data_IF_256793807359
#
_entry.id   IF_256793807359
#
_cell.length_a   1.000
_cell.length_b   1.000
_cell.length_c   1.000
_cell.angle_alpha   90.00
_cell.angle_beta   90.00
_cell.angle_gamma   90.00
#
_symmetry.space_group_name_H-M   'P 1'
#
loop_
_entity.id
_entity.type
_entity.pdbx_description
1 polymer ?
#
# COMPACT_ATOMS: atom_id res chain seq x y z
N UNK A 1 1.03 21.84 7.45
CA UNK A 1 0.13 20.49 7.50
C UNK A 1 -0.75 20.48 8.90
N UNK A 2 -1.47 21.67 9.01
CA UNK A 2 -2.73 22.23 10.24
C UNK A 2 -3.58 21.13 9.68
N UNK A 3 -4.31 20.98 8.65
CA UNK A 3 -5.64 20.41 7.72
C UNK A 3 -5.33 18.26 8.17
N UNK A 4 -4.39 18.42 8.91
CA UNK A 4 -4.39 16.67 9.44
C UNK A 4 -4.72 16.60 10.68
N UNK A 5 -4.17 17.79 11.41
CA UNK A 5 -4.33 17.48 12.71
C UNK A 5 -5.80 17.06 13.21
N UNK A 6 -5.97 16.05 14.30
CA UNK A 6 -7.19 15.67 14.51
C UNK A 6 -7.91 14.43 13.79
N UNK A 7 -7.39 14.34 12.41
CA UNK A 7 -7.80 13.70 11.34
C UNK A 7 -7.47 12.05 12.17
N UNK A 8 -8.68 11.52 12.03
CA UNK A 8 -8.46 9.77 12.85
C UNK A 8 -8.27 8.94 10.90
N UNK A 9 -7.39 8.48 11.06
CA UNK A 9 -6.36 7.30 10.32
C UNK A 9 -6.19 5.97 10.34
N UNK A 10 -6.82 5.13 9.32
CA UNK A 10 -6.08 3.52 9.70
C UNK A 10 -5.37 3.48 8.87
N UNK A 11 -4.55 3.13 8.91
CA UNK A 11 -3.18 2.32 8.03
C UNK A 11 -2.95 0.94 8.58
N UNK A 12 -3.07 -0.09 7.40
CA UNK A 12 -2.68 -1.41 6.96
C UNK A 12 -1.91 -1.67 6.75
N UNK A 13 -1.21 -2.88 7.52
CA UNK A 13 0.46 -3.33 7.83
C UNK A 13 1.49 -1.74 7.97
N UNK A 14 0.96 -0.91 9.26
CA UNK A 14 1.82 0.22 9.86
C UNK A 14 2.69 0.13 10.49
N UNK A 15 3.33 -1.35 10.66
CA UNK A 15 4.27 -1.29 11.99
C UNK A 15 5.99 -1.79 11.18
N UNK A 16 5.80 -1.72 9.56
CA UNK A 16 7.11 -1.36 9.22
C UNK A 16 6.90 -0.80 7.55
N UNK A 17 8.46 -0.70 7.30
CA UNK A 17 8.92 0.19 6.54
C UNK A 17 7.67 1.16 5.84
N UNK A 18 6.98 1.12 4.72
CA UNK A 18 6.07 2.17 3.99
C UNK A 18 5.07 2.56 4.85
N UNK A 19 4.34 1.92 5.27
CA UNK A 19 3.20 2.04 6.47
C UNK A 19 3.49 1.90 7.86
N UNK A 20 4.84 2.07 8.67
CA UNK A 20 5.30 2.88 9.50
C UNK A 20 5.64 4.35 9.18
N UNK A 21 6.50 4.64 8.30
CA UNK A 21 7.30 5.84 7.70
C UNK A 21 5.26 6.62 7.71
N UNK A 22 4.31 6.03 7.06
CA UNK A 22 3.46 7.05 6.98
C UNK A 22 3.05 7.25 8.09
N UNK A 23 2.48 6.11 9.32
CA UNK A 23 2.22 6.26 10.30
C UNK A 23 3.10 7.10 11.61
N UNK A 24 4.22 7.30 11.21
CA UNK A 24 5.11 8.03 12.22
C UNK A 24 5.02 9.69 11.65
N UNK A 25 5.14 9.54 10.43
CA UNK A 25 5.18 11.22 10.29
C UNK A 25 3.99 11.37 10.09
N UNK A 26 2.40 11.01 10.03
CA UNK A 26 1.39 11.48 10.55
C UNK A 26 0.94 11.33 11.63
N UNK A 27 0.90 10.47 12.64
CA UNK A 27 1.06 11.60 14.22
C UNK A 27 1.76 12.31 14.30
N UNK A 28 2.94 12.53 13.87
CA UNK A 28 3.68 13.30 14.42
C UNK A 28 3.37 15.21 13.79
N UNK A 29 2.41 14.57 13.49
CA UNK A 29 1.11 16.11 12.61
C UNK A 29 -0.20 16.38 13.58
N UNK A 30 0.22 15.35 14.54
CA UNK A 30 -1.09 15.65 15.58
C UNK A 30 -2.45 14.77 15.05
N UNK A 31 -2.28 14.03 13.86
CA UNK A 31 -3.29 13.18 13.51
C UNK A 31 -3.72 11.75 14.33
N UNK A 32 -4.99 11.22 14.45
CA UNK A 32 -4.95 10.15 15.54
C UNK A 32 -4.88 8.74 14.25
N UNK A 33 -3.84 8.37 14.45
CA UNK A 33 -3.59 7.30 13.49
C UNK A 33 -3.60 6.10 14.25
N UNK A 34 -4.32 4.86 13.51
CA UNK A 34 -4.20 3.75 14.13
C UNK A 34 -3.63 2.52 13.64
N UNK A 35 -3.32 2.29 13.43
CA UNK A 35 -2.57 0.90 12.55
C UNK A 35 -3.03 -0.75 13.01
N UNK A 36 -2.63 -1.37 12.05
CA UNK A 36 -2.61 -2.93 12.33
C UNK A 36 -1.64 -3.13 10.94
N UNK A 37 -1.16 -4.63 12.11
CA UNK A 37 -0.11 -5.11 11.15
C UNK A 37 -0.32 -6.82 11.74
N UNK A 38 0.03 -8.09 11.05
CA UNK A 38 -0.17 -9.14 11.43
C UNK A 38 1.41 -9.59 12.48
N UNK A 39 2.38 -8.54 12.01
CA UNK A 39 3.31 -9.17 12.76
C UNK A 39 3.20 -8.58 14.02
N UNK A 40 3.10 -9.42 14.84
CA UNK A 40 3.17 -9.00 16.89
C UNK A 40 4.46 -8.08 16.60
N UNK A 41 5.49 -8.48 16.84
CA UNK A 41 6.24 -8.24 17.10
C UNK A 41 7.32 -7.03 16.30
N UNK A 42 7.22 -6.71 15.57
CA UNK A 42 6.67 -5.40 15.07
C UNK A 42 5.84 -4.27 15.32
N UNK A 43 4.40 -4.84 16.09
CA UNK A 43 3.98 -3.92 16.47
C UNK A 43 4.14 -3.47 17.65
N UNK A 44 4.60 -4.49 18.43
CA UNK A 44 5.24 -4.00 19.86
C UNK A 44 6.83 -3.18 19.49
N UNK A 45 7.71 -2.80 18.78
CA UNK A 45 8.48 -2.34 18.37
C UNK A 45 8.14 -0.96 18.28
N UNK A 46 7.24 -1.25 17.37
CA UNK A 46 6.62 0.05 16.52
C UNK A 46 6.10 1.17 17.67
N UNK A 47 4.71 0.06 18.83
CA UNK A 47 4.61 0.83 19.84
C UNK A 47 5.15 1.77 20.80
N UNK A 48 6.32 0.82 21.03
CA UNK A 48 7.27 1.41 21.97
C UNK A 48 7.87 3.01 21.76
N UNK A 49 7.90 3.02 20.26
CA UNK A 49 8.46 4.65 19.58
C UNK A 49 7.13 5.27 19.16
N UNK A 50 5.98 4.87 19.20
CA UNK A 50 4.75 5.43 19.03
C UNK A 50 3.41 5.47 19.89
N UNK A 51 3.77 5.63 21.32
CA UNK A 51 2.96 5.40 22.50
C UNK A 51 1.80 5.78 22.10
N UNK A 52 1.45 6.89 21.49
CA UNK A 52 0.08 7.79 20.95
C UNK A 52 -0.42 6.93 20.30
N UNK A 53 0.01 5.78 19.00
CA UNK A 53 -0.50 5.36 18.10
C UNK A 53 -1.37 4.00 18.31
N UNK A 54 -2.66 3.60 17.93
CA UNK A 54 -3.36 2.36 18.64
C UNK A 54 -3.17 1.49 17.39
N UNK A 55 -2.46 0.37 18.14
CA UNK A 55 -2.04 -0.60 17.16
C UNK A 55 -2.70 -1.96 17.43
N UNK A 56 -2.87 -2.67 16.47
CA UNK A 56 -3.56 -3.98 16.91
C UNK A 56 -2.93 -4.89 15.50
N UNK A 57 -3.09 -5.84 16.27
CA UNK A 57 -2.91 -7.49 15.05
C UNK A 57 -3.90 -7.26 14.46
N UNK A 58 -3.99 -7.76 13.52
CA UNK A 58 -5.09 -7.85 12.30
C UNK A 58 -4.24 -8.20 11.09
N UNK A 59 -4.20 -9.89 10.71
CA UNK A 59 -4.57 -10.25 9.34
C UNK A 59 -5.48 -9.98 8.06
N UNK A 60 -5.31 -9.01 7.75
CA UNK A 60 -6.31 -8.46 6.25
C UNK A 60 -6.72 -9.83 5.42
N UNK A 61 -6.17 -10.59 5.50
CA UNK A 61 -7.05 -11.59 4.49
C UNK A 61 -7.69 -12.46 5.29
N UNK A 62 -8.18 -11.88 6.44
CA UNK A 62 -8.92 -12.55 8.04
C UNK A 62 -10.28 -11.53 7.81
N UNK A 63 -11.38 -12.04 7.03
CA UNK A 63 -12.88 -11.08 7.55
C UNK A 63 -13.19 -11.01 9.09
N UNK A 64 -12.65 -12.00 9.78
CA UNK A 64 -13.03 -12.19 11.20
C UNK A 64 -11.92 -10.82 12.02
N UNK A 65 -10.89 -10.89 11.58
CA UNK A 65 -9.94 -9.99 12.17
C UNK A 65 -10.52 -8.64 11.89
N UNK A 66 -10.73 -8.70 10.55
CA UNK A 66 -10.53 -7.59 9.96
C UNK A 66 -12.46 -6.57 10.40
N UNK A 67 -13.34 -7.39 10.78
CA UNK A 67 -14.67 -6.88 11.28
C UNK A 67 -13.88 -6.42 12.82
N UNK A 68 -13.16 -7.32 13.30
CA UNK A 68 -13.26 -7.35 14.45
C UNK A 68 -12.35 -5.31 14.91
N UNK A 69 -11.16 -5.30 13.98
CA UNK A 69 -9.88 -4.35 14.05
C UNK A 69 -11.49 -2.83 14.03
N UNK A 70 -12.19 -3.29 13.18
CA UNK A 70 -13.27 -2.14 12.80
C UNK A 70 -14.39 -2.20 13.91
N UNK A 71 -14.81 -2.83 14.55
CA UNK A 71 -15.74 -2.80 15.77
C UNK A 71 -14.77 -1.74 17.02
N UNK A 72 -13.42 -2.03 16.44
CA UNK A 72 -12.92 -1.99 18.06
C UNK A 72 -12.51 -0.28 17.76
N UNK A 73 -12.20 0.12 16.08
CA UNK A 73 -11.97 1.61 15.85
C UNK A 73 -13.47 2.53 16.37
N UNK A 74 -14.75 1.65 15.79
CA UNK A 74 -16.27 1.90 16.11
C UNK A 74 -15.91 2.58 17.56
N UNK A 75 -15.80 1.46 18.58
CA UNK A 75 -16.06 1.69 19.78
C UNK A 75 -15.04 2.41 20.63
N UNK A 76 -13.95 3.00 19.93
CA UNK A 76 -12.65 4.18 20.64
C UNK A 76 -12.97 5.37 19.73
N UNK A 77 -13.21 5.32 18.43
CA UNK A 77 -13.28 6.52 17.90
C UNK A 77 -14.34 7.26 17.04
N UNK A 78 -15.55 6.25 17.09
CA UNK A 78 -16.50 6.70 16.69
C UNK A 78 -17.03 6.72 14.90
N UNK A 79 -15.57 7.21 14.67
CA UNK A 79 -15.66 7.17 12.80
C UNK A 79 -14.54 7.53 12.76
N UNK A 80 -13.94 7.81 11.05
CA UNK A 80 -12.80 8.00 10.78
C UNK A 80 -13.09 8.70 9.52
N UNK A 81 -11.29 9.40 9.44
CA UNK A 81 -11.55 10.63 8.24
C UNK A 81 -10.72 9.67 7.17
N UNK A 82 -9.79 8.74 7.13
CA UNK A 82 -9.14 7.94 6.22
C UNK A 82 -8.80 6.63 6.76
N UNK A 83 -8.43 5.81 4.82
CA UNK A 83 -7.94 4.29 5.45
C UNK A 83 -6.66 4.19 4.23
N UNK A 84 -5.93 4.18 4.67
CA UNK A 84 -4.79 3.91 3.93
C UNK A 84 -4.60 2.41 3.60
N UNK A 85 -4.90 1.28 2.77
CA UNK A 85 -4.66 0.05 2.61
C UNK A 85 -3.57 0.29 1.81
N UNK A 86 -2.24 -0.09 2.64
CA UNK A 86 -1.07 0.02 2.57
C UNK A 86 -0.69 -1.85 2.42
N UNK A 87 -1.18 -2.64 3.20
CA UNK A 87 -1.02 -4.19 3.61
C UNK A 87 -0.88 -5.01 1.98
N UNK A 88 0.79 -5.30 1.85
CA UNK A 88 0.45 -6.13 0.52
C UNK A 88 1.98 -6.89 0.60
N UNK A 89 1.97 -8.08 0.05
CA UNK A 89 2.59 -9.02 -0.04
C UNK A 89 3.21 -9.20 -1.47
N UNK A 90 4.44 -9.08 -1.56
CA UNK A 90 5.11 -9.34 -3.12
C UNK A 90 4.99 -10.41 -4.42
N UNK A 91 4.51 -11.64 -3.42
CA UNK A 91 4.23 -12.44 -4.33
C UNK A 91 5.68 -13.40 -4.30
N UNK A 92 5.71 -14.28 -5.52
CA UNK A 92 6.35 -15.33 -5.67
C UNK A 92 7.12 -14.65 -7.09
N UNK A 93 8.46 -14.61 -7.16
CA UNK A 93 9.20 -14.30 -8.36
C UNK A 93 9.04 -15.81 -9.55
N UNK A 94 8.17 -15.81 -10.44
CA UNK A 94 8.07 -17.26 -11.15
C UNK A 94 7.77 -17.04 -12.59
N UNK A 95 7.60 -17.71 -13.22
CA UNK A 95 7.08 -17.57 -14.81
C UNK A 95 5.79 -18.08 -14.46
N UNK A 96 4.57 -18.19 -14.87
CA UNK A 96 3.45 -18.66 -15.29
C UNK A 96 3.49 -19.83 -14.91
N UNK A 97 4.11 -21.36 -15.26
CA UNK A 97 4.07 -22.68 -15.47
C UNK A 97 4.67 -22.88 -13.81
N UNK A 98 5.76 -22.10 -13.51
CA UNK A 98 6.64 -22.51 -11.88
C UNK A 98 5.76 -21.78 -10.92
N UNK A 99 4.48 -20.97 -11.07
CA UNK A 99 3.80 -20.71 -9.72
C UNK A 99 3.08 -21.49 -9.22
N UNK A 100 3.28 -21.21 -8.05
CA UNK A 100 2.55 -22.58 -7.18
C UNK A 100 1.09 -21.37 -6.85
N UNK A 101 -0.13 -22.26 -6.64
CA UNK A 101 -1.02 -22.02 -6.41
C UNK A 101 -1.73 -21.21 -4.94
N UNK A 102 -0.96 -21.65 -4.41
CA UNK A 102 -1.13 -21.05 -2.90
C UNK A 102 -0.61 -19.91 -2.64
N UNK A 103 1.03 -19.97 -3.53
CA UNK A 103 0.99 -18.55 -3.40
C UNK A 103 0.49 -17.67 -3.80
N UNK A 104 0.02 -18.04 -4.93
CA UNK A 104 -1.09 -16.90 -6.14
C UNK A 104 -2.49 -16.75 -5.28
N UNK A 105 -2.88 -17.29 -4.59
CA UNK A 105 -4.32 -17.53 -3.43
C UNK A 105 -3.61 -16.26 -2.61
N UNK A 106 -2.58 -16.87 -1.77
CA UNK A 106 -2.02 -15.70 -0.58
C UNK A 106 -1.72 -14.44 -1.10
N UNK A 107 -0.60 -14.22 -2.26
CA UNK A 107 -1.16 -12.41 -2.94
C UNK A 107 -2.47 -12.12 -3.30
N UNK A 108 -3.51 -12.44 -4.06
CA UNK A 108 -4.93 -12.32 -3.70
C UNK A 108 -5.20 -12.50 -2.93
N UNK A 109 -5.19 -12.80 -1.67
CA UNK A 109 -5.98 -12.76 -0.44
C UNK A 109 -5.69 -11.64 0.41
N UNK A 110 -4.34 -11.49 0.27
CA UNK A 110 -3.44 -10.29 1.42
C UNK A 110 -3.94 -8.69 0.07
N UNK A 111 -3.54 -8.61 -0.85
CA UNK A 111 -3.15 -7.41 -1.65
C UNK A 111 -5.12 -6.84 -2.16
N UNK A 112 -5.55 -7.75 -2.62
CA UNK A 112 -6.88 -7.69 -3.51
C UNK A 112 -8.11 -7.93 -1.95
N UNK A 113 -8.25 -8.73 -1.78
CA UNK A 113 -9.51 -9.26 -1.24
C UNK A 113 -9.40 -8.47 0.12
N UNK A 114 -7.75 -8.40 1.33
CA UNK A 114 -7.63 -7.13 2.41
C UNK A 114 -7.93 -6.20 1.99
N UNK A 115 -7.80 -5.58 0.93
CA UNK A 115 -8.22 -4.29 0.50
C UNK A 115 -10.02 -3.95 -0.01
N UNK A 116 -10.07 -4.99 -0.07
CA UNK A 116 -11.83 -4.96 -0.05
C UNK A 116 -12.24 -5.12 1.38
N UNK A 117 -11.59 -5.76 2.13
CA UNK A 117 -12.38 -5.97 3.55
C UNK A 117 -11.83 -5.01 4.56
N UNK A 118 -10.85 -4.27 4.32
CA UNK A 118 -10.49 -3.16 4.74
C UNK A 118 -12.04 -1.80 4.57
N UNK A 119 -11.77 -2.10 3.53
CA UNK A 119 -12.62 -0.60 2.61
C UNK A 119 -14.12 -1.27 2.63
N UNK A 120 -14.69 -2.19 2.95
CA UNK A 120 -16.25 -2.43 3.12
C UNK A 120 -16.63 -2.06 4.49
N UNK A 121 -15.12 -2.13 5.78
CA UNK A 121 -15.32 -1.95 6.84
C UNK A 121 -15.42 -0.63 7.46
N UNK A 122 -14.64 0.25 6.93
CA UNK A 122 -14.27 1.31 6.60
C UNK A 122 -15.40 2.65 6.06
N UNK A 123 -16.10 2.33 5.23
CA UNK A 123 -17.29 3.06 4.17
C UNK A 123 -18.06 3.57 5.49
N UNK A 124 -18.84 2.62 6.30
CA UNK A 124 -19.78 3.22 7.46
C UNK A 124 -19.12 3.87 8.62
N UNK A 125 -17.88 3.76 8.47
CA UNK A 125 -17.17 5.05 9.54
C UNK A 125 -16.84 6.27 8.85
N UNK A 126 -16.54 6.02 7.31
CA UNK A 126 -15.97 7.36 7.04
C UNK A 126 -17.25 8.07 6.23
N UNK A 127 -18.88 7.38 6.47
CA UNK A 127 -20.11 8.16 6.36
C UNK A 127 -20.61 8.70 7.22
N UNK A 128 -20.23 7.81 8.50
CA UNK A 128 -20.45 8.76 9.97
C UNK A 128 -19.51 10.23 10.40
N UNK A 129 -18.48 10.10 9.68
CA UNK A 129 -17.77 11.10 9.81
C UNK A 129 -18.27 12.04 8.48
N UNK A 130 -18.80 12.27 7.60
CA UNK A 130 -19.26 12.90 6.79
C UNK A 130 -18.61 13.42 5.71
N UNK A 131 -18.03 12.29 5.22
CA UNK A 131 -16.97 11.97 4.12
C UNK A 131 -15.73 11.91 4.29
N UNK A 132 -14.54 11.42 3.68
CA UNK A 132 -13.48 10.95 3.62
C UNK A 132 -12.43 10.80 2.55
N UNK A 133 -11.79 9.93 2.95
CA UNK A 133 -10.56 9.21 2.07
C UNK A 133 -10.27 8.18 1.89
N UNK A 134 -10.12 6.89 0.79
CA UNK A 134 -9.38 5.98 0.59
C UNK A 134 -7.96 6.04 -0.37
N UNK A 135 -7.40 5.63 0.46
CA UNK A 135 -6.09 5.38 -0.38
C UNK A 135 -5.59 4.08 -0.77
N UNK A 136 -4.99 3.76 -1.30
CA UNK A 136 -4.57 2.26 -1.76
C UNK A 136 -3.54 2.23 -2.09
N UNK A 137 -2.18 1.72 -1.68
CA UNK A 137 -1.19 1.87 -2.17
C UNK A 137 -1.39 0.66 -3.45
N UNK A 138 -0.27 1.25 -4.50
CA UNK A 138 -0.32 0.23 -5.93
C UNK A 138 0.50 -0.06 -5.96
N UNK A 139 1.39 0.41 -7.29
CA UNK A 139 2.45 0.13 -7.94
C UNK A 139 2.31 0.44 -9.26
N UNK A 140 3.69 0.99 -10.00
CA UNK A 140 4.26 0.96 -11.28
C UNK A 140 3.05 -0.60 -12.32
N UNK A 141 3.13 -1.91 -11.52
CA UNK A 141 2.70 -3.21 -11.71
C UNK A 141 1.15 -3.16 -12.15
N UNK A 142 0.24 -1.78 -11.59
CA UNK A 142 -0.62 -1.17 -11.84
C UNK A 142 -1.27 -1.49 -13.09
N UNK A 143 -0.33 -0.98 -13.29
CA UNK A 143 -0.46 -0.07 -15.50
C UNK A 143 0.65 -0.65 -16.51
N UNK A 144 1.78 -1.39 -15.59
CA UNK A 144 2.65 -2.22 -16.45
C UNK A 144 2.16 -3.53 -16.27
N UNK A 145 2.68 -4.20 -17.48
CA UNK A 145 2.95 -5.89 -17.30
C UNK A 145 4.18 -5.80 -16.84
N UNK A 146 4.53 -6.89 -15.52
CA UNK A 146 5.82 -6.77 -14.75
C UNK A 146 5.67 -8.91 -14.67
N UNK A 147 6.99 -8.74 -15.33
CA UNK A 147 7.30 -11.05 -15.80
C UNK A 147 7.88 -11.07 -14.12
N UNK A 148 7.34 -12.14 -14.27
CA UNK A 148 7.95 -13.42 -13.12
C UNK A 148 7.27 -12.56 -12.30
N UNK A 149 5.59 -11.95 -12.32
CA UNK A 149 5.04 -11.47 -10.78
C UNK A 149 3.57 -10.99 -11.56
N UNK A 150 3.00 -12.52 -11.63
CA UNK A 150 1.84 -12.32 -12.56
C UNK A 150 1.31 -12.07 -11.79
N UNK A 151 0.81 -13.05 -10.04
CA UNK A 151 0.15 -12.60 -9.03
C UNK A 151 -0.09 -11.27 -8.14
N UNK A 152 1.04 -10.98 -8.45
CA UNK A 152 1.48 -9.77 -7.71
C UNK A 152 0.71 -8.53 -8.80
N UNK A 153 1.02 -8.68 -9.95
CA UNK A 153 0.12 -7.70 -11.02
C UNK A 153 -1.19 -7.73 -11.35
N UNK A 154 -1.92 -8.83 -10.96
CA UNK A 154 -3.03 -9.18 -11.41
C UNK A 154 -3.87 -8.15 -9.99
N UNK A 155 -3.24 -8.27 -8.98
CA UNK A 155 -3.96 -7.76 -8.07
C UNK A 155 -3.39 -5.96 -7.95
N UNK A 156 -2.82 -5.74 -8.28
CA UNK A 156 -2.22 -4.19 -8.14
C UNK A 156 -3.39 -3.44 -9.62
N UNK A 157 -3.41 -4.14 -10.96
CA UNK A 157 -4.34 -3.57 -11.77
C UNK A 157 -5.81 -3.88 -11.30
N UNK A 158 -6.11 -4.94 -10.59
CA UNK A 158 -7.21 -5.19 -9.79
C UNK A 158 -7.30 -3.79 -8.87
N UNK A 159 -7.12 -3.15 -8.26
CA UNK A 159 -7.15 -1.86 -6.92
C UNK A 159 -7.60 -0.97 -8.34
N UNK A 160 -6.52 -0.57 -9.15
CA UNK A 160 -6.97 0.36 -9.99
C UNK A 160 -8.61 0.52 -10.36
N UNK A 161 -9.11 -0.77 -11.11
CA UNK A 161 -10.86 -1.36 -11.01
C UNK A 161 -11.75 -0.72 -9.92
N UNK A 162 -11.41 -1.40 -8.96
CA UNK A 162 -12.19 -1.35 -7.43
C UNK A 162 -12.00 0.10 -7.38
N UNK A 163 -10.74 0.81 -7.24
CA UNK A 163 -10.66 2.94 -6.75
C UNK A 163 -11.38 3.47 -7.76
N UNK A 164 -11.59 3.03 -8.92
CA UNK A 164 -12.78 3.79 -10.23
C UNK A 164 -14.01 3.44 -10.04
N UNK A 165 -14.61 2.24 -9.72
CA UNK A 165 -15.71 2.04 -9.51
C UNK A 165 -16.11 1.98 -8.00
N UNK A 166 -15.61 2.13 -7.07
CA UNK A 166 -15.55 2.93 -5.66
C UNK A 166 -16.15 4.47 -5.20
N UNK A 167 -15.22 4.84 -6.43
CA UNK A 167 -14.84 6.47 -6.20
C UNK A 167 -16.30 6.99 -7.36
N UNK A 168 -17.05 6.35 -7.99
CA UNK A 168 -18.32 6.69 -8.32
C UNK A 168 -19.40 6.06 -7.60
N UNK A 169 -19.47 5.19 -6.74
CA UNK A 169 -20.13 4.22 -5.84
C UNK A 169 -20.65 5.60 -4.43
N UNK A 170 -19.16 6.23 -4.07
CA UNK A 170 -19.27 6.47 -3.03
C UNK A 170 -18.58 8.22 -2.63
N UNK A 171 -19.11 8.80 -4.18
CA UNK A 171 -18.50 10.26 -4.33
C UNK A 171 -19.76 10.97 -3.99
N UNK A 172 -21.20 10.67 -3.88
CA UNK A 172 -22.31 11.47 -2.97
C UNK A 172 -22.09 11.22 -1.25
N UNK A 173 -21.54 10.14 -0.77
CA UNK A 173 -21.06 10.46 0.20
C UNK A 173 -19.85 11.16 0.87
N UNK A 174 -19.32 12.05 -0.72
CA UNK A 174 -18.07 12.83 -0.25
C UNK A 174 -16.72 11.71 -0.14
N UNK A 175 -16.99 10.64 0.08
CA UNK A 175 -15.59 9.78 -0.32
C UNK A 175 -14.70 9.75 -1.12
N UNK A 176 -13.77 9.90 -1.05
CA UNK A 176 -12.87 10.26 -2.25
C UNK A 176 -11.93 8.73 -2.29
N UNK A 177 -11.86 8.12 -3.36
CA UNK A 177 -10.61 6.79 -3.42
C UNK A 177 -9.88 6.89 -4.30
N UNK A 178 -8.76 6.75 -4.17
CA UNK A 178 -7.29 7.13 -4.80
C UNK A 178 -6.10 5.86 -4.78
N UNK A 179 -5.39 5.73 -5.53
CA UNK A 179 -4.61 4.93 -5.63
C UNK A 179 -3.05 5.55 -6.04
N UNK A 180 -2.26 5.72 -4.96
CA UNK A 180 -0.52 5.94 -5.52
C UNK A 180 -0.10 4.59 -6.09
N UNK A 181 0.51 4.76 -7.00
CA UNK A 181 1.68 3.51 -7.70
C UNK A 181 3.37 4.17 -7.48
N UNK A 182 3.36 3.64 -6.43
CA UNK A 182 5.18 3.59 -6.60
C UNK A 182 5.91 2.85 -7.53
N UNK A 183 6.93 2.81 -7.65
CA UNK A 183 8.39 2.31 -8.32
C UNK A 183 8.92 1.53 -6.79
N UNK A 184 9.89 0.88 -7.50
CA UNK A 184 10.88 0.31 -6.16
C UNK A 184 10.88 1.60 -5.30
N UNK A 185 10.55 1.18 -3.54
CA UNK A 185 10.94 1.80 -2.91
C UNK A 185 12.02 1.41 -1.77
N UNK A 186 12.94 2.22 -1.71
CA UNK A 186 14.35 2.12 -0.58
C UNK A 186 13.97 0.94 0.43
N UNK A 187 14.60 0.04 0.79
CA UNK A 187 14.28 -0.57 2.02
C UNK A 187 14.10 -2.24 1.59
N UNK A 188 13.89 -2.91 3.00
CA UNK A 188 14.56 -4.34 3.33
C UNK A 188 13.39 -5.01 2.04
N UNK A 189 11.88 -4.41 1.73
CA UNK A 189 11.13 -5.33 0.95
C UNK A 189 11.68 -5.47 -0.57
N UNK A 190 12.12 -4.14 -0.69
CA UNK A 190 12.62 -4.44 -2.65
C UNK A 190 13.86 -5.23 -2.95
N UNK A 191 14.81 -5.05 -1.52
CA UNK A 191 15.98 -6.03 -1.24
C UNK A 191 15.96 -7.55 -1.36
N UNK A 192 14.92 -7.80 -1.02
CA UNK A 192 14.26 -9.35 -0.76
C UNK A 192 13.81 -9.50 -2.48
N UNK A 193 13.09 -8.74 -2.72
CA UNK A 193 12.48 -8.84 -4.43
C UNK A 193 13.75 -9.40 -5.35
N UNK A 194 14.73 -8.38 -5.40
CA UNK A 194 16.07 -8.21 -5.80
C UNK A 194 16.74 -9.55 -5.53
N UNK A 195 16.77 -10.42 -4.68
CA UNK A 195 17.77 -10.98 -4.02
C UNK A 195 17.14 -12.69 -4.88
N UNK A 196 15.75 -12.42 -4.85
CA UNK A 196 14.36 -13.44 -5.59
C UNK A 196 15.16 -13.97 -6.43
N UNK A 197 14.79 -12.68 -7.23
CA UNK A 197 14.85 -12.53 -8.91
C UNK A 197 16.43 -12.90 -9.22
N UNK A 198 17.57 -12.33 -8.27
CA UNK A 198 18.78 -12.65 -8.72
C UNK A 198 19.14 -14.07 -9.13
N UNK A 199 18.09 -15.20 -7.79
CA UNK A 199 18.20 -16.59 -7.54
C UNK A 199 17.38 -16.57 -8.73
N UNK A 200 16.86 -16.59 -8.86
CA UNK A 200 15.35 -17.18 -10.26
C UNK A 200 16.21 -16.74 -11.50
N UNK A 201 17.36 -15.51 -11.78
CA UNK A 201 18.23 -15.41 -13.04
C UNK A 201 19.21 -16.01 -13.26
N UNK A 202 19.48 -16.95 -12.11
CA UNK A 202 21.14 -17.26 -11.78
C UNK A 202 22.18 -16.18 -12.32
N UNK A 203 21.75 -15.31 -11.55
CA UNK A 203 23.05 -13.68 -11.51
C UNK A 203 22.81 -13.28 -9.85
N UNK A 204 23.51 -11.93 -9.92
CA UNK A 204 24.21 -11.31 -9.14
C UNK A 204 22.68 -10.40 -8.41
N UNK A 205 22.54 -9.88 -7.07
CA UNK A 205 21.69 -8.88 -6.53
C UNK A 205 22.44 -7.78 -7.56
N UNK A 206 23.25 -6.98 -7.74
CA UNK A 206 23.93 -5.81 -7.80
C UNK A 206 22.76 -5.54 -9.50
N UNK A 207 23.56 -6.68 -10.25
CA UNK A 207 23.00 -6.58 -11.85
C UNK A 207 21.68 -6.81 -11.98
N UNK A 208 20.74 -7.18 -11.09
CA UNK A 208 19.57 -6.94 -10.80
C UNK A 208 18.74 -5.60 -10.48
N UNK A 209 19.54 -5.05 -9.60
CA UNK A 209 19.38 -3.86 -9.32
C UNK A 209 19.70 -2.52 -10.05
N UNK A 210 20.72 -2.96 -10.83
CA UNK A 210 21.01 -2.15 -12.00
C UNK A 210 20.02 -2.17 -13.26
N UNK A 211 19.50 -3.19 -13.32
CA UNK A 211 18.53 -3.36 -14.41
C UNK A 211 16.91 -2.57 -13.68
N UNK A 212 16.53 -2.51 -12.80
CA UNK A 212 15.28 -1.68 -12.40
C UNK A 212 16.33 -0.04 -12.31
N UNK A 213 16.92 0.00 -11.56
CA UNK A 213 17.33 1.27 -11.86
C UNK A 213 17.64 2.34 -13.35
N UNK A 214 17.81 1.31 -14.56
CA UNK A 214 18.02 1.28 -15.80
C UNK A 214 16.84 1.71 -16.28
N UNK A 215 15.77 1.21 -15.95
CA UNK A 215 14.31 1.55 -15.99
C UNK A 215 13.47 2.60 -15.86
N UNK A 216 14.52 3.51 -15.30
CA UNK A 216 13.41 4.49 -14.55
C UNK A 216 14.46 5.82 -14.81
N UNK A 217 13.76 6.55 -15.66
CA UNK A 217 14.61 8.22 -16.18
C UNK A 217 15.47 9.14 -14.84
N UNK A 218 14.84 8.93 -13.73
CA UNK A 218 15.50 9.07 -12.93
C UNK A 218 16.78 8.65 -12.02
N UNK A 219 16.97 7.46 -12.94
CA UNK A 219 17.75 6.24 -12.11
C UNK A 219 17.79 6.00 -10.99
N UNK A 220 17.16 6.46 -9.56
CA UNK A 220 16.98 5.93 -8.52
C UNK A 220 15.96 5.06 -8.15
N UNK A 221 15.91 4.67 -6.99
CA UNK A 221 14.76 4.71 -5.95
C UNK A 221 13.90 5.26 -5.49
N UNK A 222 12.81 5.31 -4.98
CA UNK A 222 11.51 6.32 -4.16
C UNK A 222 11.78 6.25 -3.04
N UNK A 223 12.17 7.36 -2.23
CA UNK A 223 11.96 7.06 -0.48
C UNK A 223 10.42 6.89 0.42
N UNK A 224 10.27 6.06 1.10
CA UNK A 224 8.88 6.14 1.88
C UNK A 224 8.18 7.73 1.70
N UNK A 225 9.24 8.61 2.26
CA UNK A 225 9.26 9.82 2.63
C UNK A 225 8.15 10.71 1.09
N UNK A 226 8.42 10.47 0.15
CA UNK A 226 8.06 11.04 -1.30
C UNK A 226 6.57 10.20 -1.30
N UNK A 227 6.05 8.88 -0.70
CA UNK A 227 5.08 8.67 -0.83
C UNK A 227 4.20 9.06 0.25
N UNK A 228 4.64 9.22 1.32
CA UNK A 228 4.31 10.39 2.69
C UNK A 228 3.53 11.59 2.30
N UNK A 229 4.59 12.41 1.22
CA UNK A 229 4.17 13.73 1.16
C UNK A 229 3.17 13.79 -0.27
N UNK A 230 2.89 12.53 -0.98
CA UNK A 230 1.31 12.42 -2.01
C UNK A 230 0.38 12.16 -1.22
N UNK A 231 0.62 11.45 -0.15
CA UNK A 231 -0.59 10.99 0.86
C UNK A 231 -1.59 12.23 1.81
N UNK A 232 -0.35 13.07 2.32
CA UNK A 232 -0.38 14.84 2.85
C UNK A 232 -1.30 15.38 2.04
N UNK A 233 -0.87 15.24 0.85
CA UNK A 233 -1.65 15.75 -0.38
C UNK A 233 -3.00 16.02 -0.54
N UNK A 234 -3.54 14.27 -0.68
CA UNK A 234 -4.59 13.81 -0.77
C UNK A 234 -5.45 13.92 0.25
N UNK A 235 -5.23 14.12 1.41
CA UNK A 235 -5.66 14.25 2.50
C UNK A 235 -6.07 15.32 2.98
N UNK A 236 -5.76 16.51 1.87
CA UNK A 236 -5.59 18.22 1.64
C UNK A 236 -6.86 18.40 1.70
N UNK A 237 -7.51 19.67 1.76
CA UNK A 237 -8.50 20.25 1.03
C UNK A 237 -8.18 20.68 -0.33
N UNK A 238 -7.16 20.99 -1.03
CA UNK A 238 -6.38 21.00 -2.45
C UNK A 238 -7.10 20.09 -3.08
N UNK A 239 -7.06 19.13 -2.24
CA UNK A 239 -7.03 17.82 -3.23
C UNK A 239 -8.59 17.25 -3.44
N UNK A 240 -9.63 17.82 -3.23
CA UNK A 240 -10.93 18.05 -2.88
C UNK A 240 -11.74 17.40 -3.84
N UNK A 241 -11.53 17.63 -5.31
CA UNK A 241 -11.84 16.93 -6.71
C UNK A 241 -11.24 16.20 -7.28
N UNK A 242 -9.90 15.20 -6.31
CA UNK A 242 -9.04 14.33 -7.02
C UNK A 242 -10.05 12.83 -5.88
N UNK A 243 -10.42 12.05 -7.29
CA UNK A 243 -11.05 11.07 -7.01
C UNK A 243 -10.94 9.78 -7.65
N UNK A 244 -11.12 8.72 -7.88
CA UNK A 244 -10.86 7.48 -8.88
C UNK A 244 -9.72 7.71 -9.92
N UNK A 245 -8.72 8.31 -9.38
CA UNK A 245 -6.96 8.83 -9.85
C UNK A 245 -6.07 7.68 -9.57
N UNK A 246 -5.48 7.10 -10.04
CA UNK A 246 -4.07 6.61 -10.18
C UNK A 246 -2.90 7.72 -10.54
N UNK A 247 -2.74 7.50 -9.25
CA UNK A 247 -1.52 9.00 -8.83
C UNK A 247 0.45 8.20 -8.86
N UNK A 248 0.88 8.76 -10.05
CA UNK A 248 2.17 7.86 -10.11
C UNK A 248 3.55 8.48 -9.41
N UNK A 249 4.42 7.82 -8.75
CA UNK A 249 5.58 8.04 -7.88
C UNK A 249 6.90 7.17 -8.22
N UNK A 250 7.29 7.21 -9.19
CA UNK A 250 8.25 6.03 -10.04
C UNK A 250 9.36 6.42 -10.73
N UNK A 251 10.04 7.69 -10.68
CA UNK A 251 10.75 8.71 -11.07
C UNK A 251 10.94 8.53 -13.24
N UNK A 252 9.54 8.23 -13.60
CA UNK A 252 9.16 7.70 -15.01
C UNK A 252 9.67 6.74 -15.46
N UNK A 253 9.01 5.64 -14.61
CA UNK A 253 9.46 4.34 -15.62
C UNK A 253 8.86 3.76 -16.94
N UNK A 254 9.63 3.32 -17.68
CA UNK A 254 9.47 3.57 -18.99
C UNK A 254 9.15 2.24 -19.21
N UNK A 255 9.62 1.18 -18.60
CA UNK A 255 9.19 -0.15 -18.81
C UNK A 255 9.56 -1.06 -17.90
N UNK A 256 8.96 -2.16 -17.43
CA UNK A 256 9.34 -3.37 -16.33
C UNK A 256 9.78 -4.43 -17.28
N UNK A 257 10.47 -4.70 -18.52
CA UNK A 257 10.70 -6.05 -19.62
C UNK A 257 12.34 -6.38 -18.40
N UNK A 258 11.96 -7.54 -18.91
CA UNK A 258 13.34 -8.45 -18.15
C UNK A 258 14.48 -8.12 -19.30
N UNK A 259 15.34 -7.21 -19.10
CA UNK A 259 16.64 -6.88 -20.05
C UNK A 259 17.63 -8.42 -19.65
N UNK A 260 17.92 -8.33 -20.72
CA UNK A 260 18.96 -9.34 -20.76
C UNK A 260 20.31 -8.99 -20.04
N UNK A 261 20.99 -9.66 -18.97
CA UNK A 261 21.77 -9.76 -18.24
C UNK A 261 23.50 -9.88 -18.94
N UNK A 262 23.55 -8.75 -19.86
CA UNK A 262 24.98 -9.90 -20.38
C UNK A 262 25.97 -10.83 -19.68
N UNK A 263 26.18 -11.52 -20.45
CA UNK A 263 27.30 -12.60 -19.00
C UNK A 263 28.94 -12.01 -19.59
N UNK A 264 29.79 -11.58 -18.39
CA UNK A 264 31.15 -11.18 -19.01
C UNK A 264 31.71 -12.44 -19.02
#
# INVERSE_FOLDING_TARGET
MDHIKNLKIVITAGASGIGAEIAHTLSGTGAKVIICDKDQAALDQFSKENPEVMAMKTDVSDEKEVLYLFDEIKNNFGDINALINNAGVAGPSAKLEDTNFDNWQNTLNVNLNGTFLCSKAAIPLLKSAGGGSIINIGSTSSFMGTPLRSSYSATKWGLIGLTKTWAMEYGEDNIRINTICPSSVNGERIEQVIKREAKYRNTTPEKIKAVYLSQTSLKSFIDAEEIVGMIVYLLSPLAKRITGQMLVIDGHTENLSMIEIEEE
#
